data_IF_701741192353
#
_entry.id   IF_701741192353
#
_cell.length_a   1.000
_cell.length_b   1.000
_cell.length_c   1.000
_cell.angle_alpha   90.00
_cell.angle_beta   90.00
_cell.angle_gamma   90.00
#
_symmetry.space_group_name_H-M   'P 1'
#
loop_
_entity.id
_entity.type
_entity.pdbx_description
1 polymer ?
#
# COMPACT_ATOMS: atom_id res chain seq x y z
N UNK A 1 9.64 6.20 -12.85
CA UNK A 1 8.98 6.39 -11.36
C UNK A 1 9.00 4.77 -11.43
N UNK A 2 8.28 4.28 -10.32
CA UNK A 2 8.54 3.13 -9.67
C UNK A 2 7.20 3.14 -9.08
N UNK A 3 6.75 1.65 -9.21
CA UNK A 3 5.64 1.23 -8.64
C UNK A 3 5.59 0.31 -7.63
N UNK A 4 5.28 0.66 -6.37
CA UNK A 4 5.46 -0.30 -5.53
C UNK A 4 3.92 -1.22 -4.96
N UNK A 5 4.20 -2.21 -5.19
CA UNK A 5 2.79 -3.62 -4.66
C UNK A 5 3.27 -3.74 -3.41
N UNK A 6 2.29 -4.03 -2.38
CA UNK A 6 2.24 -4.66 -0.90
C UNK A 6 1.31 -5.36 -0.74
N UNK A 7 1.40 -6.88 -1.02
CA UNK A 7 0.63 -7.75 -0.67
C UNK A 7 0.94 -8.13 1.13
N UNK A 8 -0.82 -7.77 1.25
CA UNK A 8 -1.37 -7.78 2.39
C UNK A 8 -2.37 -8.67 2.59
N UNK A 9 -1.94 -9.51 3.37
CA UNK A 9 -3.06 -10.83 4.03
C UNK A 9 -3.45 -10.41 5.53
N UNK A 10 -5.29 -10.77 5.01
CA UNK A 10 -5.94 -9.63 5.93
C UNK A 10 -6.48 -10.90 7.08
N UNK A 11 -6.85 -10.80 8.10
CA UNK A 11 -7.55 -11.52 9.43
C UNK A 11 -8.89 -12.03 9.28
N UNK A 12 -8.96 -13.09 9.13
CA UNK A 12 -10.83 -13.42 8.85
C UNK A 12 -11.65 -12.56 9.11
N UNK A 13 -12.96 -11.78 8.51
CA UNK A 13 -13.56 -10.93 9.37
C UNK A 13 -13.18 -9.41 9.19
N UNK A 14 -11.93 -9.04 8.80
CA UNK A 14 -11.45 -7.71 9.50
C UNK A 14 -11.08 -6.96 7.85
N UNK A 15 -11.70 -7.37 6.55
CA UNK A 15 -11.51 -6.83 5.27
C UNK A 15 -12.43 -5.85 5.09
N UNK A 16 -13.42 -5.21 5.48
CA UNK A 16 -13.92 -4.27 5.57
C UNK A 16 -13.59 -3.28 6.59
N UNK A 17 -13.14 -3.30 7.26
CA UNK A 17 -12.31 -2.82 8.55
C UNK A 17 -10.62 -2.48 7.64
N UNK A 18 -10.11 -3.16 7.05
CA UNK A 18 -9.07 -2.88 6.31
C UNK A 18 -9.49 -2.06 5.58
N UNK A 19 -10.57 -2.12 4.48
CA UNK A 19 -10.70 -1.42 3.49
C UNK A 19 -11.06 -0.05 3.60
N UNK A 20 -11.64 0.32 4.73
CA UNK A 20 -12.36 1.13 5.08
C UNK A 20 -10.58 2.19 6.07
N UNK A 21 -10.24 1.48 6.47
CA UNK A 21 -8.44 2.15 6.82
C UNK A 21 -7.75 2.61 5.81
N UNK A 22 -7.73 1.58 4.57
CA UNK A 22 -6.88 1.86 3.74
C UNK A 22 -7.97 3.49 2.64
N UNK A 23 -8.69 3.39 2.80
CA UNK A 23 -9.81 4.81 2.53
C UNK A 23 -9.45 5.94 3.40
N UNK A 24 -9.10 5.81 4.84
CA UNK A 24 -8.70 6.71 5.67
C UNK A 24 -7.30 7.53 5.36
N UNK A 25 -6.43 6.36 4.94
CA UNK A 25 -5.33 6.40 4.75
C UNK A 25 -5.09 7.23 3.83
N UNK A 26 -5.59 7.19 2.37
CA UNK A 26 -5.32 7.84 0.90
C UNK A 26 -5.07 9.41 1.60
N UNK A 27 -5.35 10.13 1.88
CA UNK A 27 -4.84 11.47 2.16
C UNK A 27 -3.26 11.51 2.60
N UNK A 28 -3.10 10.56 3.44
CA UNK A 28 -1.39 10.36 3.46
C UNK A 28 -0.77 9.98 2.56
N UNK A 29 -0.98 9.36 2.20
CA UNK A 29 -0.02 8.77 0.68
C UNK A 29 -0.15 10.24 -0.35
N UNK A 30 -1.35 10.60 -0.25
CA UNK A 30 -1.46 11.63 -1.64
C UNK A 30 -0.23 13.15 -1.21
N UNK A 31 -0.38 13.26 0.39
CA UNK A 31 0.99 14.50 0.36
C UNK A 31 2.07 13.79 0.20
N UNK A 32 2.28 13.12 0.47
CA UNK A 32 3.66 12.00 0.67
C UNK A 32 4.67 12.25 -0.42
N UNK A 33 6.15 12.79 -0.02
CA UNK A 33 6.47 12.87 -1.12
C UNK A 33 6.92 12.38 -2.48
N UNK A 34 6.47 12.40 -3.74
CA UNK A 34 6.80 11.85 -4.82
C UNK A 34 5.62 10.87 -4.78
N UNK A 35 4.66 10.64 -4.50
CA UNK A 35 3.91 9.90 -4.48
C UNK A 35 2.42 9.96 -5.32
N UNK A 36 2.44 9.87 -6.57
CA UNK A 36 1.83 9.56 -7.51
C UNK A 36 0.71 9.16 -7.96
N UNK A 37 0.08 7.98 -7.27
CA UNK A 37 -1.23 7.11 -7.70
C UNK A 37 -1.15 6.28 -6.28
N UNK A 38 -2.50 5.80 -6.65
CA UNK A 38 -2.59 4.92 -5.19
C UNK A 38 -4.15 3.74 -5.49
N UNK A 39 -4.24 2.49 -5.41
CA UNK A 39 -5.47 1.68 -5.57
C UNK A 39 -5.17 0.39 -4.83
N UNK A 40 -6.19 -0.01 -4.29
CA UNK A 40 -6.62 -0.85 -3.36
C UNK A 40 -7.15 -2.02 -4.70
N UNK A 41 -6.27 -2.93 -4.47
CA UNK A 41 -7.13 -4.71 -5.64
C UNK A 41 -6.87 -5.59 -4.41
N UNK A 42 -8.49 -6.30 -4.58
CA UNK A 42 -8.58 -7.81 -3.96
C UNK A 42 -8.49 -8.58 -5.00
N UNK A 43 -7.61 -9.49 -4.04
CA UNK A 43 -7.43 -11.27 -5.15
C UNK A 43 -9.18 -11.82 -4.92
N UNK A 44 -9.33 -12.20 -6.38
CA UNK A 44 -10.58 -12.99 -6.79
C UNK A 44 -10.53 -14.17 -6.70
N UNK A 45 -9.30 -14.97 -6.26
CA UNK A 45 -9.13 -16.48 -6.08
C UNK A 45 -8.95 -16.56 -4.38
N UNK A 46 -8.53 -15.30 -3.81
CA UNK A 46 -7.90 -15.50 -2.44
C UNK A 46 -8.71 -14.04 -1.33
N UNK A 47 -10.27 -14.47 -1.37
CA UNK A 47 -10.54 -13.07 -0.41
C UNK A 47 -9.65 -12.10 0.41
N UNK A 48 -8.97 -12.87 1.12
CA UNK A 48 -8.52 -12.05 2.49
C UNK A 48 -7.39 -11.45 1.93
N UNK A 49 -6.59 -11.67 0.46
CA UNK A 49 -5.42 -10.83 0.23
C UNK A 49 -5.98 -10.03 -0.88
N UNK A 50 -5.24 -8.77 -0.44
CA UNK A 50 -5.16 -7.53 -0.86
C UNK A 50 -3.83 -7.05 -1.66
N UNK A 51 -3.74 -6.48 -2.66
CA UNK A 51 -2.58 -5.86 -3.49
C UNK A 51 -2.97 -4.25 -3.23
N UNK A 52 -1.54 -3.35 -2.34
CA UNK A 52 -1.65 -2.17 -2.61
C UNK A 52 -0.59 -1.60 -3.64
N UNK A 53 -1.33 -0.51 -4.61
CA UNK A 53 -0.36 -0.25 -5.60
C UNK A 53 -0.45 1.21 -5.14
N UNK A 54 1.23 1.51 -5.62
CA UNK A 54 1.17 3.26 -5.06
C UNK A 54 2.38 3.39 -5.96
N UNK A 55 2.51 4.57 -6.93
CA UNK A 55 2.94 4.99 -7.70
C UNK A 55 4.58 5.73 -6.75
N UNK A 56 5.48 5.74 -6.98
CA UNK A 56 6.58 6.94 -6.70
C UNK A 56 7.48 6.99 -7.80
N UNK A 57 7.69 8.57 -7.42
CA UNK A 57 8.71 9.45 -8.59
C UNK A 57 9.86 8.33 -8.14
N UNK A 58 10.17 8.13 -7.02
CA UNK A 58 11.58 7.39 -6.75
C UNK A 58 11.52 6.27 -5.86
N UNK A 59 12.42 5.52 -5.00
CA UNK A 59 12.34 4.19 -4.59
C UNK A 59 12.20 4.74 -3.02
N UNK A 60 13.14 6.02 -2.96
CA UNK A 60 13.72 6.50 -1.83
C UNK A 60 12.63 7.07 -0.98
N UNK A 61 11.34 7.70 -1.85
CA UNK A 61 10.26 8.60 -1.41
C UNK A 61 9.03 7.73 -0.48
N UNK A 62 9.47 6.68 -1.07
CA UNK A 62 9.08 5.36 -0.42
C UNK A 62 9.79 5.14 0.98
N UNK A 63 10.97 4.35 0.40
CA UNK A 63 11.43 3.56 1.88
C UNK A 63 12.43 4.60 2.68
N UNK A 64 12.92 6.08 2.20
CA UNK A 64 13.24 6.99 3.19
C UNK A 64 12.42 7.93 3.22
N UNK A 65 11.66 8.77 2.88
CA UNK A 65 10.99 9.78 3.03
C UNK A 65 9.66 9.43 4.08
N UNK A 66 9.24 8.22 3.35
CA UNK A 66 7.54 8.08 3.66
C UNK A 66 7.60 7.30 4.97
N UNK A 67 8.46 6.54 5.21
CA UNK A 67 9.20 5.43 6.47
C UNK A 67 9.68 6.16 7.37
N UNK A 68 10.17 7.20 6.87
CA UNK A 68 10.50 8.28 8.19
C UNK A 68 9.68 9.23 9.10
N UNK A 69 8.44 9.40 8.05
CA UNK A 69 7.78 10.03 8.28
C UNK A 69 6.07 10.02 9.27
N UNK A 70 5.61 10.65 10.15
CA UNK A 70 4.59 10.44 11.16
C UNK A 70 3.56 9.90 10.47
N UNK A 71 3.54 10.08 8.94
CA UNK A 71 2.41 9.32 8.54
C UNK A 71 2.30 8.06 8.63
N UNK A 72 3.44 7.30 8.17
CA UNK A 72 3.99 6.02 8.74
C UNK A 72 3.09 5.33 9.62
N UNK A 73 3.54 6.59 10.39
CA UNK A 73 2.87 5.49 12.02
C UNK A 73 1.27 5.66 11.75
N UNK A 74 0.80 6.53 11.32
CA UNK A 74 -0.71 7.01 11.28
C UNK A 74 -1.21 5.75 10.21
N UNK A 75 -0.22 5.33 9.25
CA UNK A 75 -1.03 4.42 8.13
C UNK A 75 -0.90 3.15 9.24
N UNK A 76 0.17 2.81 9.75
CA UNK A 76 -0.12 1.51 10.97
C UNK A 76 -0.97 1.41 11.76
N UNK A 77 -1.20 2.67 12.51
CA UNK A 77 -2.23 2.63 12.90
C UNK A 77 -3.80 2.50 12.53
N UNK A 78 -3.93 3.05 11.66
CA UNK A 78 -5.59 2.60 10.76
C UNK A 78 -5.48 0.91 10.35
N UNK A 79 -4.22 0.51 10.01
CA UNK A 79 -4.55 -0.69 9.44
C UNK A 79 -4.02 -2.07 9.90
N UNK A 80 -2.69 -1.76 11.40
CA UNK A 80 -1.93 -2.78 11.21
C UNK A 80 -2.47 -3.98 11.78
N UNK A 81 -3.49 -3.27 12.66
CA UNK A 81 -4.13 -4.33 13.84
C UNK A 81 -4.63 -6.04 12.94
N UNK A 82 -5.25 -5.11 11.84
CA UNK A 82 -5.64 -6.12 10.63
C UNK A 82 -5.31 -7.15 9.81
N UNK A 83 -3.54 -7.11 10.21
CA UNK A 83 -2.74 -7.92 9.00
C UNK A 83 -2.87 -9.18 9.55
N UNK A 84 -3.00 -10.07 8.72
CA UNK A 84 -2.80 -11.77 9.68
C UNK A 84 -1.17 -12.16 9.53
N UNK A 85 -0.77 -11.44 8.95
CA UNK A 85 0.66 -11.42 8.57
C UNK A 85 1.53 -10.25 8.06
N UNK A 86 2.90 -9.91 8.12
CA UNK A 86 3.38 -8.96 7.72
C UNK A 86 2.95 -8.55 6.26
N UNK A 87 3.23 -7.49 6.03
CA UNK A 87 2.92 -7.19 4.44
C UNK A 87 4.41 -7.73 3.56
N UNK A 88 4.31 -8.10 2.47
CA UNK A 88 5.31 -8.13 1.53
C UNK A 88 5.28 -7.25 0.37
N UNK A 89 6.37 -7.21 0.64
CA UNK A 89 6.57 -5.24 -0.16
C UNK A 89 7.45 -5.43 -1.47
N UNK A 90 7.32 -4.74 -3.04
CA UNK A 90 8.46 -4.66 -3.47
C UNK A 90 8.53 -3.47 -4.40
N UNK A 91 9.21 -3.25 -5.32
CA UNK A 91 9.09 -1.96 -6.39
C UNK A 91 9.36 -2.81 -7.60
N UNK A 92 8.26 -2.43 -8.30
CA UNK A 92 9.11 -2.21 -9.92
C UNK A 92 8.78 -1.73 -10.53
N UNK A 93 9.62 -1.57 -11.62
CA UNK A 93 9.41 -0.26 -12.81
C UNK A 93 8.87 -1.18 -14.16
N UNK A 94 8.27 -0.26 -15.17
CA UNK A 94 7.70 -1.01 -16.42
C UNK A 94 9.30 -0.70 -17.60
N UNK A 95 9.33 -2.24 -18.07
CA UNK A 95 10.84 -2.60 -18.54
C UNK A 95 10.12 -2.60 -20.66
N UNK A 96 8.91 -2.94 -20.24
CA UNK A 96 8.46 -3.09 -21.81
C UNK A 96 6.75 -2.74 -21.36
N UNK A 97 6.48 -2.16 -22.68
CA UNK A 97 5.16 -1.53 -22.45
C UNK A 97 4.33 -2.79 -24.00
N UNK A 98 3.24 -3.71 -23.71
CA UNK A 98 3.16 -4.59 -24.89
C UNK A 98 2.18 -3.56 -26.11
N UNK A 99 1.18 -2.64 -25.43
CA UNK A 99 0.19 -2.17 -26.37
C UNK A 99 -0.29 -0.70 -25.42
#
# INVERSE_FOLDING_TARGET
MFLEIAQIDIKPGMEAEFEAGVGKAAPLFKRANGCKAMSLQRSVEKPQRYRLFLTWETVENHTKDFYGSADWQEWRKLVAHTFDSPPVVEHVREVAKGF
#
